data_IF_204531975290
#
_entry.id   IF_204531975290
#
_cell.length_a   1.000
_cell.length_b   1.000
_cell.length_c   1.000
_cell.angle_alpha   90.00
_cell.angle_beta   90.00
_cell.angle_gamma   90.00
#
_symmetry.space_group_name_H-M   'P 1'
#
loop_
_entity.id
_entity.type
_entity.pdbx_description
1 polymer ?
#
# COMPACT_ATOMS: atom_id res chain seq x y z
N UNK A 1 10.04 20.82 0.15
CA UNK A 1 11.44 19.69 -0.05
C UNK A 1 11.50 18.36 -1.06
N UNK A 2 12.54 18.19 -1.70
CA UNK A 2 12.50 16.94 -2.59
C UNK A 2 12.89 15.72 -1.44
N UNK A 3 12.71 14.75 -1.91
CA UNK A 3 12.69 13.57 -1.06
C UNK A 3 13.98 12.74 -0.66
N UNK A 4 14.90 13.38 -1.21
CA UNK A 4 16.56 13.51 -1.17
C UNK A 4 17.18 14.11 0.27
N UNK A 5 16.33 15.16 0.61
CA UNK A 5 16.74 16.11 1.33
C UNK A 5 16.39 16.21 2.58
N UNK A 6 14.99 15.07 2.59
CA UNK A 6 14.43 14.62 4.17
C UNK A 6 15.41 13.81 4.22
N UNK A 7 15.32 12.38 3.24
CA UNK A 7 16.53 11.36 3.30
C UNK A 7 17.79 11.62 4.39
N UNK A 8 18.36 12.90 3.53
CA UNK A 8 19.81 13.10 4.34
C UNK A 8 19.21 13.78 5.88
N UNK A 9 18.35 14.39 5.82
CA UNK A 9 17.91 14.88 7.29
C UNK A 9 17.90 13.33 8.52
N UNK A 10 17.11 12.97 7.17
CA UNK A 10 16.82 11.84 8.42
C UNK A 10 18.58 10.42 8.58
N UNK A 11 19.51 10.61 7.64
CA UNK A 11 20.79 10.03 7.88
C UNK A 11 21.77 10.95 9.01
N UNK A 12 21.68 12.16 8.77
CA UNK A 12 22.07 13.06 9.82
C UNK A 12 21.55 13.17 11.18
N UNK A 13 20.53 12.66 11.69
CA UNK A 13 19.59 12.51 12.62
C UNK A 13 19.33 13.67 13.08
N UNK A 14 18.83 14.12 12.04
CA UNK A 14 18.30 15.77 12.10
C UNK A 14 16.41 15.85 12.35
N UNK A 15 15.81 16.44 13.51
CA UNK A 15 14.26 16.37 13.88
C UNK A 15 13.89 16.77 13.06
N UNK A 16 14.17 17.41 12.07
CA UNK A 16 13.65 18.71 11.07
C UNK A 16 13.20 17.42 9.83
N UNK A 17 13.87 16.59 10.14
CA UNK A 17 13.43 15.56 8.74
C UNK A 17 12.18 14.46 8.94
N UNK A 18 11.20 14.58 10.29
CA UNK A 18 10.20 14.05 10.63
C UNK A 18 8.99 15.19 10.40
N UNK A 19 9.36 16.69 10.79
CA UNK A 19 8.73 18.09 10.67
C UNK A 19 8.23 18.11 9.29
N UNK A 20 9.63 17.92 7.64
CA UNK A 20 9.33 17.93 6.84
C UNK A 20 9.01 16.38 5.72
N UNK A 21 9.11 15.42 6.49
CA UNK A 21 7.93 14.63 5.89
C UNK A 21 6.57 14.70 6.56
N UNK A 22 5.99 15.07 7.50
CA UNK A 22 4.71 15.46 8.20
C UNK A 22 4.23 16.75 7.25
N UNK A 23 5.01 17.64 6.59
CA UNK A 23 4.63 18.62 5.94
C UNK A 23 4.29 18.22 4.51
N UNK A 24 5.03 17.15 4.03
CA UNK A 24 4.88 16.90 2.46
C UNK A 24 3.89 15.23 2.33
N UNK A 25 3.94 14.61 3.18
CA UNK A 25 3.14 13.49 3.27
C UNK A 25 2.09 12.52 4.39
N UNK A 26 1.86 13.98 5.22
CA UNK A 26 0.95 13.55 6.63
C UNK A 26 -0.65 13.19 5.90
N UNK A 27 -0.98 13.75 5.09
CA UNK A 27 -1.81 13.66 3.93
C UNK A 27 -2.25 12.26 3.66
N UNK A 28 -1.21 11.96 2.70
CA UNK A 28 -0.55 10.98 2.21
C UNK A 28 -0.60 9.50 3.19
N UNK A 29 -0.31 9.52 4.29
CA UNK A 29 -0.42 8.19 5.08
C UNK A 29 -1.33 8.39 6.28
N UNK A 30 -1.82 9.58 6.58
CA UNK A 30 -3.25 9.77 7.13
C UNK A 30 -4.30 8.94 6.07
N UNK A 31 -4.23 9.24 4.90
CA UNK A 31 -5.16 8.43 3.83
C UNK A 31 -5.21 7.42 4.14
N UNK A 32 -4.12 6.61 3.77
CA UNK A 32 -3.84 5.41 4.01
C UNK A 32 -4.09 4.70 5.00
N UNK A 33 -4.06 5.14 6.11
CA UNK A 33 -4.25 4.48 7.78
C UNK A 33 -5.47 4.79 7.80
N UNK A 34 -6.68 5.66 7.33
CA UNK A 34 -8.12 6.19 7.87
C UNK A 34 -9.04 5.40 7.14
N UNK A 35 -8.58 4.85 5.21
CA UNK A 35 -9.06 3.64 4.16
C UNK A 35 -8.81 2.21 5.00
N UNK A 36 -7.44 2.18 5.85
CA UNK A 36 -7.97 0.83 6.82
C UNK A 36 -8.33 0.67 7.98
N UNK A 37 -8.70 1.83 8.87
CA UNK A 37 -8.81 1.97 10.25
C UNK A 37 -10.46 2.36 10.32
N UNK A 38 -10.52 3.19 9.19
CA UNK A 38 -12.09 3.87 9.36
C UNK A 38 -12.30 4.79 10.85
N UNK A 39 -11.13 5.19 11.62
CA UNK A 39 -11.16 5.71 12.41
C UNK A 39 -10.14 7.13 12.45
N UNK A 40 -10.59 8.37 12.66
CA UNK A 40 -9.97 9.22 12.45
C UNK A 40 -8.85 9.55 13.38
N UNK A 41 -8.91 8.95 14.56
CA UNK A 41 -7.89 9.33 15.72
C UNK A 41 -6.85 8.49 15.65
N UNK A 42 -7.25 6.97 15.49
CA UNK A 42 -6.32 6.05 15.09
C UNK A 42 -5.43 5.99 13.86
N UNK A 43 -6.15 6.86 12.74
CA UNK A 43 -5.40 6.95 11.58
C UNK A 43 -4.32 8.25 11.68
N UNK A 44 -4.18 8.96 12.67
CA UNK A 44 -3.55 10.50 12.69
C UNK A 44 -2.01 9.54 13.89
N UNK A 45 -2.54 8.60 14.63
CA UNK A 45 -1.29 8.34 15.73
C UNK A 45 -0.62 6.99 14.29
N UNK A 46 -1.63 6.51 13.89
CA UNK A 46 -0.88 5.42 12.77
C UNK A 46 0.12 6.36 11.87
N UNK A 47 -0.27 7.45 11.47
CA UNK A 47 0.25 8.50 10.56
C UNK A 47 1.34 8.96 11.39
N UNK A 48 1.62 9.29 12.65
CA UNK A 48 2.74 9.49 14.03
C UNK A 48 3.45 8.00 14.12
N UNK A 49 3.27 7.24 13.84
CA UNK A 49 3.97 5.79 14.10
C UNK A 49 4.79 5.87 13.01
N UNK A 50 4.14 6.13 11.99
CA UNK A 50 4.49 6.04 10.50
C UNK A 50 6.10 6.73 10.79
N UNK A 51 6.17 8.02 11.30
CA UNK A 51 7.51 8.68 11.34
C UNK A 51 8.38 8.37 12.02
N UNK A 52 7.81 7.92 13.15
CA UNK A 52 8.92 6.99 14.55
C UNK A 52 9.32 5.63 13.43
N UNK A 53 8.86 4.89 12.70
CA UNK A 53 9.44 3.96 11.97
C UNK A 53 10.70 4.52 10.79
N UNK A 54 10.12 5.36 10.33
CA UNK A 54 10.73 5.98 9.38
C UNK A 54 12.20 6.33 9.63
N UNK A 55 12.01 7.39 11.29
CA UNK A 55 13.23 7.50 12.12
C UNK A 55 14.09 6.70 12.27
N UNK A 56 13.25 5.18 13.13
CA UNK A 56 13.86 4.26 13.50
C UNK A 56 14.78 3.18 12.38
N UNK A 57 14.49 3.35 10.91
CA UNK A 57 14.72 2.70 10.32
C UNK A 57 15.83 2.96 8.88
N UNK A 58 15.75 4.53 8.52
CA UNK A 58 16.55 5.22 8.16
C UNK A 58 17.73 6.24 8.93
N UNK A 59 18.99 5.86 9.34
CA UNK A 59 19.27 4.94 8.47
C UNK A 59 19.56 3.30 9.39
N UNK A 60 19.73 2.60 8.85
CA UNK A 60 20.72 1.54 7.06
C UNK A 60 19.75 2.19 6.12
N UNK A 61 18.71 1.70 6.17
CA UNK A 61 17.84 1.87 5.00
C UNK A 61 18.14 3.00 4.48
N UNK A 62 18.34 3.12 3.09
CA UNK A 62 18.33 4.12 2.10
C UNK A 62 16.89 3.79 1.11
N UNK A 63 15.88 4.54 1.09
CA UNK A 63 14.86 4.41 0.02
C UNK A 63 14.96 5.31 -1.25
N UNK A 64 14.88 4.58 -2.25
CA UNK A 64 14.82 5.38 -3.64
C UNK A 64 13.59 6.18 -3.64
N UNK A 65 12.39 6.21 -3.29
CA UNK A 65 11.54 6.50 -3.19
C UNK A 65 10.63 6.65 -1.79
N UNK A 66 10.60 8.02 -1.34
CA UNK A 66 9.88 8.13 0.12
C UNK A 66 8.87 7.75 0.16
N UNK A 67 8.27 8.42 -0.55
CA UNK A 67 6.44 7.87 -0.84
C UNK A 67 5.98 6.52 -0.30
N UNK A 68 6.82 5.99 -1.36
CA UNK A 68 6.50 4.28 -1.35
C UNK A 68 7.10 3.57 -0.01
N UNK A 69 7.95 4.05 0.38
CA UNK A 69 8.91 3.16 1.73
C UNK A 69 7.73 3.80 2.89
N UNK A 70 7.64 5.58 3.28
CA UNK A 70 6.38 5.48 3.81
C UNK A 70 4.93 5.18 4.62
N UNK A 71 4.40 5.21 2.69
CA UNK A 71 2.82 4.32 2.47
C UNK A 71 2.99 2.62 2.59
N UNK A 72 4.44 2.12 2.46
CA UNK A 72 4.58 0.82 3.05
C UNK A 72 4.64 0.69 4.64
N UNK A 73 5.31 1.54 4.99
CA UNK A 73 5.04 1.63 6.75
C UNK A 73 4.06 1.77 7.34
N UNK A 74 3.04 2.89 6.93
CA UNK A 74 1.54 3.15 7.45
C UNK A 74 0.78 2.19 6.89
N UNK A 75 0.84 1.45 6.05
CA UNK A 75 -0.22 0.07 5.83
C UNK A 75 0.33 -1.08 6.60
N UNK A 76 1.54 -1.28 7.07
CA UNK A 76 1.73 -2.81 7.52
C UNK A 76 1.49 -1.93 9.54
N UNK A 77 1.80 -0.65 10.04
CA UNK A 77 1.14 -0.32 11.10
C UNK A 77 -0.28 -0.29 10.81
N UNK A 78 -1.02 -0.05 10.39
CA UNK A 78 -2.86 0.51 10.05
C UNK A 78 -2.83 -1.06 10.15
N UNK A 79 -2.70 -2.36 9.15
CA UNK A 79 -3.53 -3.52 8.87
C UNK A 79 -3.14 -4.20 10.36
N UNK A 80 -1.67 -4.12 11.11
CA UNK A 80 -1.19 -4.98 12.05
C UNK A 80 -2.55 -4.57 13.36
N UNK A 81 -2.95 -2.95 13.09
CA UNK A 81 -4.02 -2.50 14.04
C UNK A 81 -5.14 -2.70 13.81
N UNK A 82 -5.69 -2.95 12.24
CA UNK A 82 -7.11 -3.63 12.11
C UNK A 82 -7.02 -4.73 12.41
N UNK A 83 -6.51 -5.76 11.98
CA UNK A 83 -6.36 -7.25 12.55
C UNK A 83 -6.53 -7.02 13.91
N UNK A 84 -6.03 -6.80 14.85
CA UNK A 84 -6.03 -6.88 16.66
C UNK A 84 -7.52 -6.40 16.81
N UNK A 85 -8.49 -5.46 16.26
CA UNK A 85 -9.18 -4.79 15.85
C UNK A 85 -10.44 -5.74 15.73
N UNK A 86 -9.87 -6.43 14.96
CA UNK A 86 -11.43 -7.76 14.31
C UNK A 86 -11.43 -9.08 14.09
N UNK A 87 -9.65 -8.96 15.46
CA UNK A 87 -9.90 -10.71 16.29
C UNK A 87 -10.62 -10.43 17.62
N UNK A 88 -11.44 -9.27 17.77
CA UNK A 88 -12.46 -8.83 19.12
C UNK A 88 -13.80 -8.81 18.01
N UNK A 89 -13.79 -8.47 17.06
CA UNK A 89 -15.24 -8.19 16.58
C UNK A 89 -15.46 -9.10 15.20
N UNK A 90 -16.20 -10.04 14.95
CA UNK A 90 -16.25 -10.57 13.93
C UNK A 90 -16.91 -9.84 13.10
N UNK A 91 -16.11 -9.21 12.02
CA UNK A 91 -16.81 -8.43 11.11
C UNK A 91 -16.07 -8.07 9.58
N UNK A 92 -16.49 -8.73 8.42
CA UNK A 92 -15.73 -8.27 7.22
C UNK A 92 -15.64 -7.20 6.87
N UNK A 93 -15.05 -6.32 6.98
CA UNK A 93 -14.58 -4.86 6.44
C UNK A 93 -14.46 -4.99 5.13
N UNK A 94 -14.74 -3.61 4.60
CA UNK A 94 -13.87 -3.75 3.20
C UNK A 94 -12.71 -4.00 2.65
N UNK A 95 -11.70 -3.82 3.72
CA UNK A 95 -10.44 -4.34 4.28
C UNK A 95 -9.97 -5.73 3.63
N UNK A 96 -10.60 -6.51 4.49
CA UNK A 96 -10.60 -8.00 4.36
C UNK A 96 -11.13 -8.49 2.78
N UNK A 97 -12.53 -7.79 2.33
CA UNK A 97 -12.44 -8.01 1.13
C UNK A 97 -11.35 -7.74 -0.38
N UNK A 98 -11.31 -6.57 -0.28
CA UNK A 98 -9.78 -5.88 -1.19
C UNK A 98 -8.51 -7.22 -0.94
N UNK A 99 -7.90 -7.81 0.04
CA UNK A 99 -7.14 -8.51 0.34
C UNK A 99 -7.46 -9.96 0.18
N UNK A 100 -8.48 -10.03 0.19
CA UNK A 100 -8.96 -11.52 -0.24
C UNK A 100 -9.41 -11.70 -2.02
N UNK A 101 -9.54 -10.54 -2.44
CA UNK A 101 -9.77 -10.20 -3.63
C UNK A 101 -8.55 -10.38 -4.68
N UNK A 102 -6.93 -9.81 -4.18
CA UNK A 102 -5.78 -10.09 -4.18
C UNK A 102 -5.23 -11.33 -4.13
N UNK A 103 -5.39 -11.57 -2.90
CA UNK A 103 -4.54 -13.23 -2.63
C UNK A 103 -4.88 -14.43 -3.37
N UNK A 104 -6.20 -14.28 -3.65
CA UNK A 104 -6.77 -15.48 -4.93
C UNK A 104 -6.07 -15.07 -6.93
N UNK A 105 -5.08 -14.27 -6.93
CA UNK A 105 -4.39 -13.68 -7.79
C UNK A 105 -3.05 -13.80 -7.48
N UNK A 106 -2.29 -13.77 -6.26
CA UNK A 106 -1.02 -13.70 -6.07
C UNK A 106 -1.00 -15.30 -4.96
N UNK A 107 0.39 -15.18 -5.23
CA UNK A 107 0.92 -16.73 -4.07
C UNK A 107 0.88 -15.86 -2.86
N UNK A 108 -0.02 -17.06 -1.97
CA UNK A 108 -0.18 -16.93 -0.33
C UNK A 108 1.07 -17.20 -0.09
N UNK A 109 1.58 -16.57 1.36
CA UNK A 109 2.96 -16.60 1.96
C UNK A 109 3.33 -18.04 2.35
N UNK A 110 4.30 -18.73 2.06
CA UNK A 110 5.04 -19.68 2.89
C UNK A 110 6.46 -19.59 2.57
N UNK A 111 7.16 -20.00 3.90
CA UNK A 111 8.94 -19.97 4.27
C UNK A 111 9.85 -19.13 3.71
N UNK A 112 10.90 -19.48 5.09
CA UNK A 112 12.07 -18.44 5.47
C UNK A 112 13.02 -18.42 3.95
N UNK A 113 12.69 -18.75 2.78
CA UNK A 113 13.77 -17.83 1.37
C UNK A 113 12.73 -16.82 0.79
N UNK A 114 12.33 -16.21 1.44
CA UNK A 114 10.66 -15.14 0.59
C UNK A 114 11.57 -14.20 0.24
N UNK A 115 13.22 -13.58 0.97
CA UNK A 115 13.05 -12.12 0.77
C UNK A 115 13.70 -12.05 -1.04
N UNK A 116 13.98 -12.95 -1.60
CA UNK A 116 14.07 -12.80 -3.09
C UNK A 116 13.04 -13.30 -4.20
N UNK A 117 12.34 -14.14 -3.47
CA UNK A 117 11.31 -14.10 -4.32
C UNK A 117 9.70 -13.15 -4.03
N UNK A 118 9.94 -12.06 -3.14
CA UNK A 118 9.08 -11.23 -2.47
C UNK A 118 9.46 -10.09 -3.87
N UNK A 119 11.02 -10.15 -3.82
CA UNK A 119 11.29 -9.08 -4.82
C UNK A 119 10.75 -9.15 -6.18
N UNK A 120 11.15 -10.14 -6.88
CA UNK A 120 10.99 -10.70 -8.36
C UNK A 120 9.18 -10.57 -7.89
N UNK A 121 8.57 -11.13 -7.10
CA UNK A 121 7.08 -10.69 -7.29
C UNK A 121 6.52 -9.84 -7.42
N UNK A 122 7.07 -8.39 -6.36
CA UNK A 122 6.59 -7.62 -6.91
C UNK A 122 7.32 -6.35 -8.12
N UNK A 123 8.46 -6.71 -8.31
CA UNK A 123 9.32 -5.96 -9.69
C UNK A 123 7.87 -7.02 -11.12
N UNK A 124 7.74 -8.32 -10.92
CA UNK A 124 6.51 -8.67 -12.11
C UNK A 124 5.55 -7.87 -12.07
N UNK A 125 4.69 -7.34 -10.71
CA UNK A 125 3.77 -6.99 -10.61
C UNK A 125 3.75 -5.28 -10.83
N UNK A 126 4.98 -4.86 -10.67
CA UNK A 126 5.45 -3.79 -11.59
C UNK A 126 5.51 -3.71 -12.47
N UNK A 127 6.22 -4.41 -13.08
CA UNK A 127 6.30 -4.79 -14.99
C UNK A 127 4.96 -5.10 -15.76
N UNK A 128 4.08 -5.56 -15.29
CA UNK A 128 2.45 -5.64 -15.05
C UNK A 128 1.38 -4.76 -15.46
N UNK A 129 1.80 -4.25 -14.07
CA UNK A 129 1.01 -2.24 -14.05
C UNK A 129 1.63 -1.57 -15.05
N UNK A 130 2.59 -1.54 -15.27
CA UNK A 130 3.34 -0.68 -16.05
C UNK A 130 3.29 -0.42 -17.70
N UNK A 131 2.69 -1.89 -18.04
CA UNK A 131 1.99 -2.41 -19.47
C UNK A 131 0.43 -1.83 -19.45
N UNK A 132 -0.08 -1.55 -18.07
CA UNK A 132 -1.52 -1.05 -18.38
C UNK A 132 -2.01 0.37 -18.85
N UNK A 133 -3.19 0.68 -19.25
CA UNK A 133 -3.27 2.24 -19.31
C UNK A 133 -3.32 3.08 -17.91
N UNK A 134 -2.37 4.39 -17.76
CA UNK A 134 -2.40 5.13 -16.89
C UNK A 134 -3.79 5.31 -16.13
N UNK A 135 -4.98 4.85 -16.75
CA UNK A 135 -6.29 5.27 -15.69
C UNK A 135 -6.53 3.90 -15.05
N UNK A 136 -6.73 2.78 -15.67
CA UNK A 136 -6.47 1.33 -15.30
C UNK A 136 -5.30 1.04 -14.24
N UNK A 137 -4.30 1.12 -14.24
CA UNK A 137 -2.73 1.32 -12.78
C UNK A 137 -3.59 2.21 -12.08
N UNK A 138 -3.77 3.46 -11.74
CA UNK A 138 -4.57 3.75 -10.58
C UNK A 138 -5.52 3.83 -10.37
N UNK A 139 -6.54 3.00 -10.83
CA UNK A 139 -7.70 2.78 -10.07
C UNK A 139 -7.32 1.01 -9.16
N UNK A 140 -6.32 0.57 -9.97
CA UNK A 140 -5.81 -0.91 -9.10
C UNK A 140 -5.25 -0.58 -7.85
N UNK A 141 -3.90 0.56 -8.33
CA UNK A 141 -3.35 1.03 -7.05
C UNK A 141 -3.81 1.62 -5.79
N UNK A 142 -5.46 2.63 -6.41
CA UNK A 142 -6.04 3.24 -5.39
C UNK A 142 -6.78 1.81 -4.58
N UNK A 143 -7.41 0.78 -5.09
CA UNK A 143 -8.05 -0.46 -4.25
C UNK A 143 -7.22 -1.36 -3.83
N UNK A 144 -6.07 -1.66 -4.39
CA UNK A 144 -5.01 -2.68 -3.73
C UNK A 144 -3.89 -2.37 -2.56
N UNK A 145 -3.46 -0.84 -3.21
CA UNK A 145 -2.08 -0.58 -2.00
C UNK A 145 -2.88 0.58 -1.39
N UNK A 146 -4.23 1.75 -2.07
CA UNK A 146 -4.43 2.51 -0.74
C UNK A 146 -5.58 2.25 -0.14
N UNK A 147 -6.43 1.17 -0.68
CA UNK A 147 -7.49 0.54 0.00
C UNK A 147 -8.72 1.12 0.10
N UNK A 148 -9.10 2.06 -1.20
CA UNK A 148 -9.99 2.87 -1.49
C UNK A 148 -11.18 1.97 -1.38
N UNK A 149 -12.43 2.73 -1.25
CA UNK A 149 -13.31 1.70 -1.11
C UNK A 149 -14.20 1.85 -2.76
N UNK A 150 -14.29 0.90 -3.34
CA UNK A 150 -14.63 0.85 -4.87
C UNK A 150 -15.66 2.72 -5.19
N UNK A 151 -16.78 2.39 -4.58
CA UNK A 151 -17.65 3.74 -4.03
C UNK A 151 -16.74 5.32 -4.15
N UNK A 152 -15.60 5.24 -3.36
CA UNK A 152 -14.50 6.80 -3.83
C UNK A 152 -13.95 6.63 -5.10
N UNK A 153 -13.61 5.13 -5.38
CA UNK A 153 -12.81 5.02 -6.32
C UNK A 153 -13.94 5.91 -7.91
N UNK A 154 -15.10 4.77 -7.72
CA UNK A 154 -15.79 5.46 -8.86
C UNK A 154 -16.33 6.63 -9.08
N UNK A 155 -16.65 7.50 -7.88
CA UNK A 155 -16.84 8.93 -7.51
C UNK A 155 -15.66 9.94 -7.99
N UNK A 156 -14.07 8.89 -7.67
CA UNK A 156 -13.47 9.98 -8.14
C UNK A 156 -12.95 10.40 -9.68
N UNK A 157 -13.30 8.88 -10.02
CA UNK A 157 -13.27 8.86 -11.82
C UNK A 157 -14.54 9.20 -12.59
N UNK A 158 -15.43 9.88 -12.01
CA UNK A 158 -16.96 9.52 -12.45
C UNK A 158 -16.83 8.42 -13.57
N UNK A 159 -17.33 7.23 -12.52
CA UNK A 159 -17.33 5.91 -13.10
C UNK A 159 -18.52 5.46 -12.65
N UNK A 160 -19.57 4.60 -13.01
CA UNK A 160 -20.32 3.57 -12.10
C UNK A 160 -19.14 2.64 -11.45
N UNK A 161 -19.58 2.31 -9.98
CA UNK A 161 -19.28 1.25 -9.24
C UNK A 161 -18.86 -0.17 -10.29
N UNK A 162 -19.95 -0.40 -10.90
CA UNK A 162 -20.12 -1.76 -11.24
C UNK A 162 -19.02 -1.86 -12.59
N UNK A 163 -18.63 -0.40 -13.08
CA UNK A 163 -17.88 -0.41 -14.16
C UNK A 163 -16.13 -0.45 -13.37
N UNK A 164 -15.69 0.25 -12.42
CA UNK A 164 -14.50 0.35 -11.62
C UNK A 164 -14.67 -1.50 -11.48
N UNK A 165 -15.57 -2.61 -10.84
CA UNK A 165 -15.41 -3.76 -10.08
C UNK A 165 -15.45 -4.67 -11.16
N UNK A 166 -15.76 -4.22 -13.06
CA UNK A 166 -15.43 -5.26 -13.81
C UNK A 166 -14.05 -4.74 -14.16
N UNK A 167 -13.33 -3.30 -14.50
CA UNK A 167 -11.96 -3.38 -14.08
C UNK A 167 -11.25 -4.13 -13.80
N UNK A 168 -11.66 -4.08 -12.06
CA UNK A 168 -10.49 -4.51 -11.05
C UNK A 168 -10.74 -6.03 -11.72
N UNK A 169 -11.98 -7.03 -11.82
CA UNK A 169 -11.92 -8.00 -12.08
C UNK A 169 -10.99 -8.63 -13.19
N UNK A 170 -11.35 -7.79 -14.71
CA UNK A 170 -10.36 -8.23 -15.50
C UNK A 170 -8.74 -8.19 -15.21
N UNK A 171 -8.16 -6.84 -14.38
CA UNK A 171 -6.85 -6.51 -14.31
C UNK A 171 -6.42 -7.74 -13.25
N UNK A 172 -7.06 -8.15 -12.30
CA UNK A 172 -6.76 -9.42 -11.54
C UNK A 172 -6.53 -10.71 -12.29
N UNK A 173 -7.33 -11.17 -13.24
CA UNK A 173 -7.72 -12.09 -14.16
C UNK A 173 -6.28 -12.42 -14.70
N UNK A 174 -6.12 -10.73 -15.18
CA UNK A 174 -4.63 -10.70 -16.48
C UNK A 174 -3.06 -10.65 -15.46
N UNK A 175 -3.51 -10.29 -14.60
CA UNK A 175 -2.06 -10.55 -13.55
C UNK A 175 -2.07 -12.10 -13.32
N UNK A 176 -2.76 -12.08 -12.64
CA UNK A 176 -3.05 -13.84 -12.58
C UNK A 176 -2.23 -14.67 -13.91
N UNK A 177 -2.62 -14.51 -15.10
CA UNK A 177 -2.29 -15.28 -16.32
C UNK A 177 -0.86 -14.61 -16.51
N UNK A 178 -0.44 -13.55 -15.91
CA UNK A 178 0.73 -12.78 -16.26
C UNK A 178 1.92 -13.37 -15.34
N UNK A 179 2.01 -13.47 -14.10
CA UNK A 179 2.20 -13.95 -12.92
C UNK A 179 2.38 -15.81 -13.20
N UNK A 180 1.86 -16.48 -13.90
CA UNK A 180 1.61 -17.77 -14.16
C UNK A 180 2.68 -17.53 -15.36
N UNK A 181 2.83 -17.18 -16.33
CA UNK A 181 3.53 -16.94 -17.65
C UNK A 181 4.86 -16.49 -17.12
N UNK A 182 5.45 -15.82 -16.12
CA UNK A 182 6.94 -15.18 -15.26
C UNK A 182 7.23 -16.72 -14.39
N UNK A 183 6.29 -17.72 -14.46
CA UNK A 183 6.69 -18.85 -13.73
C UNK A 183 6.75 -18.59 -12.29
N UNK A 184 6.08 -17.31 -11.79
CA UNK A 184 5.55 -17.30 -10.19
C UNK A 184 4.02 -18.29 -10.22
N UNK A 185 4.68 -19.52 -9.31
CA UNK A 185 3.78 -20.37 -9.13
C UNK A 185 2.22 -19.62 -7.72
N UNK A 186 0.98 -19.88 -8.35
CA UNK A 186 0.08 -19.22 -7.38
C UNK A 186 -0.56 -20.16 -6.32
#
# INVERSE_FOLDING_TARGET
>A
MKDHEIIELYWARNESAITATTEKYGNYCHTIAYNILRNKEDAEECANDTYLGAWNSIPPQRPSRLSIYLGKITRNLALNRYKRYTAEKRGHGQVVLALSELEACVPSETTVEQTIEENELAAAIDRFLYAKPKLNRNIFVRRYYHLYAIRDIAGAYGMSESKVTSLLFRMRNELRRFLEKEGIML
#
